data_IF_455251491054
#
_entry.id   IF_455251491054
#
_cell.length_a   1.000
_cell.length_b   1.000
_cell.length_c   1.000
_cell.angle_alpha   90.00
_cell.angle_beta   90.00
_cell.angle_gamma   90.00
#
_symmetry.space_group_name_H-M   'P 1'
#
loop_
_entity.id
_entity.type
_entity.pdbx_description
1 polymer ?
#
# COMPACT_ATOMS: atom_id res chain seq x y z
N UNK A 1 -1.22 -0.05 29.07
CA UNK A 1 -1.15 0.76 27.78
C UNK A 1 -2.32 0.86 27.26
N UNK A 2 -3.07 -0.17 26.62
CA UNK A 2 -4.00 -0.26 25.31
C UNK A 2 -5.75 0.53 25.95
N UNK A 3 -5.71 0.37 27.48
CA UNK A 3 -6.90 0.62 27.98
C UNK A 3 -7.02 2.52 28.00
N UNK A 4 -6.06 2.63 28.22
CA UNK A 4 -5.56 4.24 28.64
C UNK A 4 -5.44 5.23 27.29
N UNK A 5 -5.01 4.40 26.03
CA UNK A 5 -5.22 4.75 24.71
C UNK A 5 -6.72 4.74 24.31
N UNK A 6 -7.55 3.60 25.13
CA UNK A 6 -9.31 3.43 24.77
C UNK A 6 -10.11 5.05 25.23
N UNK A 7 -9.13 4.93 26.29
CA UNK A 7 -9.96 5.70 27.14
C UNK A 7 -9.35 7.59 26.39
N UNK A 8 -8.33 7.92 26.18
CA UNK A 8 -7.77 9.07 25.80
C UNK A 8 -8.68 9.33 24.25
N UNK A 9 -8.97 8.05 23.36
CA UNK A 9 -9.89 8.11 21.78
C UNK A 9 -11.02 8.68 22.51
N UNK A 10 -11.32 7.89 23.56
CA UNK A 10 -12.72 8.18 23.97
C UNK A 10 -13.22 9.77 24.29
N UNK A 11 -12.41 9.79 25.17
CA UNK A 11 -12.54 11.50 25.77
C UNK A 11 -11.98 12.89 24.84
N UNK A 12 -11.47 12.12 23.22
CA UNK A 12 -11.23 13.44 22.62
C UNK A 12 -11.38 13.00 21.22
N UNK A 13 -12.79 12.50 20.96
CA UNK A 13 -12.71 12.07 19.60
C UNK A 13 -12.59 12.63 18.03
N UNK A 14 -12.73 14.58 18.25
CA UNK A 14 -12.54 15.22 17.65
C UNK A 14 -11.05 15.80 17.75
N UNK A 15 -10.39 15.38 18.62
CA UNK A 15 -8.72 15.72 18.33
C UNK A 15 -8.42 14.98 17.31
N UNK A 16 -6.99 15.47 16.76
CA UNK A 16 -6.05 14.53 15.53
C UNK A 16 -5.44 13.93 16.48
N UNK A 17 -5.18 14.15 17.45
CA UNK A 17 -4.27 13.28 18.78
C UNK A 17 -4.49 12.05 19.08
N UNK A 18 -5.94 12.23 18.96
CA UNK A 18 -6.71 11.11 19.39
C UNK A 18 -6.57 10.27 17.89
N UNK A 19 -7.20 10.57 16.96
CA UNK A 19 -6.97 9.90 15.36
C UNK A 19 -5.71 9.41 15.33
N UNK A 20 -4.59 9.83 15.91
CA UNK A 20 -3.12 9.22 15.64
C UNK A 20 -2.77 8.21 16.67
N UNK A 21 -3.05 8.29 18.06
CA UNK A 21 -3.60 7.64 18.90
C UNK A 21 -4.16 6.07 18.05
N UNK A 22 -5.41 6.04 17.70
CA UNK A 22 -6.41 4.83 17.16
C UNK A 22 -5.16 4.65 16.08
N UNK A 23 -5.06 5.13 14.94
CA UNK A 23 -4.32 5.15 13.63
C UNK A 23 -3.54 3.77 14.40
N UNK A 24 -2.54 3.94 15.57
CA UNK A 24 -1.09 3.33 15.71
C UNK A 24 -1.46 1.43 16.45
N UNK A 25 -2.82 1.42 16.83
CA UNK A 25 -3.54 0.33 16.67
C UNK A 25 -3.73 -0.67 16.11
N UNK A 26 -3.45 -1.58 15.92
CA UNK A 26 -3.27 -2.93 15.06
C UNK A 26 -5.15 -3.49 15.42
N UNK A 27 -5.94 -3.78 14.54
CA UNK A 27 -7.18 -4.47 14.42
C UNK A 27 -6.56 -5.89 15.44
N UNK A 28 -8.00 -6.39 16.13
CA UNK A 28 -7.66 -7.35 17.08
C UNK A 28 -8.91 -8.29 16.49
N UNK A 29 -8.09 -9.84 16.20
CA UNK A 29 -8.23 -10.71 15.78
C UNK A 29 -9.79 -11.29 16.35
N UNK A 30 -11.24 -11.43 15.96
CA UNK A 30 -12.06 -11.88 16.95
C UNK A 30 -11.57 -13.51 17.44
N UNK A 31 -12.11 -13.12 18.55
CA UNK A 31 -12.16 -14.63 19.54
C UNK A 31 -12.33 -15.87 18.95
N UNK A 32 -13.14 -15.64 18.52
CA UNK A 32 -13.88 -16.71 17.36
C UNK A 32 -12.90 -17.16 16.18
N UNK A 33 -11.63 -16.23 15.32
CA UNK A 33 -10.70 -16.97 14.88
C UNK A 33 -9.54 -17.49 15.37
N UNK A 34 -9.45 -16.65 16.40
CA UNK A 34 -8.39 -17.10 17.19
C UNK A 34 -7.80 -18.90 17.38
N UNK A 35 -8.63 -19.47 16.91
CA UNK A 35 -8.32 -20.95 16.69
C UNK A 35 -7.71 -21.48 14.93
N UNK A 36 -8.37 -20.74 14.49
CA UNK A 36 -7.84 -21.33 12.97
C UNK A 36 -6.92 -19.84 12.22
N UNK A 37 -5.84 -20.42 12.20
CA UNK A 37 -4.63 -19.11 11.99
C UNK A 37 -4.93 -18.80 10.38
N UNK A 38 -5.36 -19.43 9.29
CA UNK A 38 -5.50 -18.90 8.12
C UNK A 38 -6.49 -17.69 8.09
N UNK A 39 -8.14 -18.05 8.58
CA UNK A 39 -9.04 -17.50 9.04
C UNK A 39 -8.29 -15.96 9.57
N UNK A 40 -7.99 -15.83 10.87
CA UNK A 40 -7.50 -15.01 11.26
C UNK A 40 -6.60 -14.13 10.54
N UNK A 41 -5.34 -14.85 10.18
CA UNK A 41 -4.91 -13.93 9.14
C UNK A 41 -5.56 -13.57 7.70
N UNK A 42 -6.22 -14.01 7.27
CA UNK A 42 -7.57 -12.96 6.07
C UNK A 42 -7.86 -11.94 6.72
N UNK A 43 -8.58 -11.94 8.03
CA UNK A 43 -9.42 -11.63 8.77
C UNK A 43 -8.66 -10.24 8.63
N UNK A 44 -7.27 -10.37 9.94
CA UNK A 44 -6.33 -9.30 9.80
C UNK A 44 -5.94 -8.31 8.76
N UNK A 45 -5.33 -8.98 8.19
CA UNK A 45 -5.26 -8.45 6.09
C UNK A 45 -6.36 -7.44 5.82
N UNK A 46 -7.95 -8.05 6.07
CA UNK A 46 -8.85 -6.75 5.64
C UNK A 46 -8.55 -5.90 6.45
N UNK A 47 -8.85 -5.90 7.53
CA UNK A 47 -9.67 -4.96 8.59
C UNK A 47 -7.52 -4.61 9.32
N UNK A 48 -6.54 -4.42 8.53
CA UNK A 48 -5.38 -4.11 8.95
C UNK A 48 -5.79 -2.28 8.88
N UNK A 49 -6.32 -1.61 7.94
CA UNK A 49 -6.70 -0.10 7.65
C UNK A 49 -8.13 0.37 8.88
N UNK A 50 -8.35 -0.30 9.26
CA UNK A 50 -9.84 -0.09 9.69
C UNK A 50 -9.69 1.19 11.03
N UNK A 51 -8.70 0.97 11.89
CA UNK A 51 -8.54 1.87 12.39
C UNK A 51 -8.00 3.58 12.49
N UNK A 52 -7.59 3.84 10.69
CA UNK A 52 -6.96 4.57 9.67
C UNK A 52 -8.11 5.40 9.18
N UNK A 53 -8.99 6.64 9.41
CA UNK A 53 -9.39 7.37 7.93
C UNK A 53 -8.60 7.49 6.99
N UNK A 54 -8.91 7.11 6.12
CA UNK A 54 -7.96 7.00 4.71
C UNK A 54 -8.59 8.66 4.03
N UNK A 55 -9.46 9.14 4.39
CA UNK A 55 -10.33 10.39 3.90
C UNK A 55 -9.33 11.67 4.47
N UNK A 56 -8.76 11.21 5.61
CA UNK A 56 -8.08 12.51 5.93
C UNK A 56 -6.34 12.95 5.87
N UNK A 57 -6.60 13.85 5.20
CA UNK A 57 -4.90 14.19 4.48
C UNK A 57 -4.10 14.37 5.49
N UNK A 58 -4.25 14.68 6.69
CA UNK A 58 -3.43 15.04 7.90
C UNK A 58 -2.72 13.54 7.92
N UNK A 59 -3.04 12.45 7.85
CA UNK A 59 -2.23 10.90 8.08
C UNK A 59 -1.05 10.92 7.09
N UNK A 60 -0.74 11.57 5.87
CA UNK A 60 0.28 11.33 5.02
C UNK A 60 1.60 12.44 6.23
N UNK A 61 0.87 13.02 7.03
CA UNK A 61 2.03 14.45 7.40
C UNK A 61 3.21 13.18 8.72
N UNK A 62 2.00 11.97 9.05
CA UNK A 62 2.42 11.49 10.53
C UNK A 62 3.11 10.60 10.38
N UNK A 63 4.39 10.01 10.42
CA UNK A 63 5.37 8.99 10.43
C UNK A 63 4.21 7.18 10.76
N UNK A 64 2.85 7.44 11.28
CA UNK A 64 2.58 6.60 11.77
C UNK A 64 1.70 5.55 10.52
N UNK A 65 0.87 6.57 9.32
CA UNK A 65 0.40 5.93 8.02
C UNK A 65 1.80 5.30 7.80
N UNK A 66 2.67 6.29 7.19
CA UNK A 66 3.91 5.06 6.50
C UNK A 66 4.55 4.34 6.77
N UNK A 67 4.38 4.07 8.86
CA UNK A 67 5.25 2.83 9.35
C UNK A 67 4.02 1.57 8.88
N UNK A 68 3.00 1.84 9.22
CA UNK A 68 1.76 1.08 8.97
C UNK A 68 1.74 0.54 7.36
N UNK A 69 2.00 1.60 6.48
CA UNK A 69 1.56 0.71 5.20
C UNK A 69 2.75 -0.28 5.02
N UNK A 70 4.09 0.56 5.26
CA UNK A 70 5.12 -0.38 5.31
C UNK A 70 5.10 -1.58 5.79
N UNK A 71 4.74 -1.78 7.03
CA UNK A 71 4.78 -3.17 8.30
C UNK A 71 2.98 -3.89 6.85
N UNK A 72 2.52 -3.34 6.24
CA UNK A 72 1.31 -3.78 5.99
C UNK A 72 1.74 -4.47 4.50
N UNK A 73 2.66 -3.79 3.36
CA UNK A 73 2.99 -4.55 2.16
C UNK A 73 4.57 -5.34 2.49
N UNK A 74 5.25 -5.33 3.63
CA UNK A 74 6.49 -6.05 3.75
C UNK A 74 6.14 -6.86 4.60
N UNK A 75 5.38 -7.32 5.37
CA UNK A 75 5.17 -7.75 6.76
C UNK A 75 3.97 -8.75 6.59
N UNK A 76 2.77 -8.24 6.41
CA UNK A 76 1.18 -8.72 6.65
C UNK A 76 1.03 -9.37 5.28
N UNK A 77 1.96 -8.75 3.82
CA UNK A 77 0.59 -9.31 2.49
C UNK A 77 1.83 -10.42 2.22
N UNK A 78 1.13 -11.81 1.44
CA UNK A 78 2.73 -12.53 1.30
C UNK A 78 3.30 -11.76 0.15
N UNK A 79 4.70 -12.24 0.06
CA UNK A 79 5.31 -11.22 -1.11
C UNK A 79 5.44 -12.52 -2.68
N UNK A 80 4.38 -12.78 -3.23
CA UNK A 80 3.89 -12.69 -4.38
C UNK A 80 3.76 -11.51 -5.22
N UNK A 81 3.69 -11.23 -6.24
CA UNK A 81 2.88 -10.30 -7.34
C UNK A 81 1.53 -10.74 -7.51
N UNK A 82 1.12 -12.01 -7.89
CA UNK A 82 -0.79 -12.46 -7.53
C UNK A 82 -1.25 -12.30 -6.23
N UNK A 83 -0.46 -11.85 -4.80
CA UNK A 83 -0.58 -11.80 -3.71
C UNK A 83 -1.07 -10.26 -3.52
N UNK A 84 -0.11 -9.37 -4.08
CA UNK A 84 0.36 -7.99 -3.96
C UNK A 84 -0.57 -6.95 -4.50
N UNK A 85 -0.74 -6.98 -5.67
CA UNK A 85 -1.20 -6.71 -6.71
C UNK A 85 -2.59 -6.55 -6.54
N UNK A 86 -3.56 -7.96 -6.48
CA UNK A 86 -5.27 -7.46 -5.80
C UNK A 86 -5.14 -6.92 -4.60
N UNK A 87 -4.29 -7.15 -3.36
CA UNK A 87 -4.28 -6.26 -2.32
C UNK A 87 -3.69 -4.83 -2.22
N UNK A 88 -3.01 -4.61 -3.39
CA UNK A 88 -3.02 -2.80 -3.53
C UNK A 88 -3.82 -2.12 -3.89
N UNK A 89 -4.42 -2.94 -5.36
CA UNK A 89 -5.47 -2.46 -5.69
C UNK A 89 -6.53 -2.17 -4.84
N UNK A 90 -7.08 -3.19 -4.19
CA UNK A 90 -8.06 -3.17 -2.94
C UNK A 90 -7.72 -2.26 -2.18
N UNK A 91 -6.41 -1.61 -1.45
CA UNK A 91 -6.35 -0.48 -0.89
C UNK A 91 -6.50 0.82 -1.35
N UNK A 92 -5.70 0.51 -2.63
CA UNK A 92 -6.03 1.98 -3.25
C UNK A 92 -7.48 2.50 -3.82
N UNK A 93 -8.29 1.44 -4.36
CA UNK A 93 -9.58 1.42 -4.57
C UNK A 93 -10.47 2.61 -3.45
N UNK A 94 -10.10 2.31 -2.16
CA UNK A 94 -10.69 3.13 -1.13
C UNK A 94 -11.01 4.50 -1.09
N UNK A 95 -9.53 5.17 -1.71
CA UNK A 95 -9.01 6.43 -1.41
C UNK A 95 -9.49 7.17 -2.53
N UNK A 96 -9.96 8.20 -2.36
CA UNK A 96 -10.01 9.78 -3.26
C UNK A 96 -9.00 9.78 -4.21
N UNK A 97 -9.09 9.54 -5.68
CA UNK A 97 -8.09 9.98 -6.27
C UNK A 97 -7.76 11.55 -6.36
N UNK A 98 -7.84 12.47 -5.85
CA UNK A 98 -7.80 13.77 -5.85
C UNK A 98 -7.30 13.81 -4.56
N UNK A 99 -7.19 12.88 -3.29
CA UNK A 99 -6.03 13.27 -2.14
C UNK A 99 -4.77 13.37 -2.17
N UNK A 100 -4.55 13.84 -0.73
CA UNK A 100 -2.77 13.22 -0.62
C UNK A 100 -2.39 11.63 -0.26
N UNK A 101 -3.69 11.52 0.62
CA UNK A 101 -3.49 9.85 0.97
C UNK A 101 -3.02 9.19 -0.39
N UNK A 102 -4.36 9.24 -1.54
CA UNK A 102 -4.03 8.40 -2.61
C UNK A 102 -2.68 8.83 -3.26
N UNK A 103 -2.12 10.46 -3.72
CA UNK A 103 -0.82 10.37 -3.92
C UNK A 103 0.54 9.87 -3.33
N UNK A 104 0.44 9.89 -2.26
CA UNK A 104 1.42 9.71 -1.18
C UNK A 104 1.68 8.12 -1.37
N UNK A 105 0.11 6.82 -1.31
CA UNK A 105 0.04 5.76 -1.03
C UNK A 105 0.51 5.01 -2.22
N UNK A 106 0.40 6.04 -3.55
CA UNK A 106 0.41 5.12 -5.22
C UNK A 106 2.09 5.58 -5.17
N UNK A 107 2.43 6.90 -5.05
CA UNK A 107 4.19 7.23 -5.22
C UNK A 107 5.36 6.22 -4.29
N UNK A 108 4.24 5.45 -2.77
CA UNK A 108 5.58 5.31 -2.50
C UNK A 108 5.08 3.73 -2.36
N UNK A 109 4.59 3.31 -2.87
CA UNK A 109 4.32 1.38 -3.44
C UNK A 109 5.11 0.99 -4.35
N UNK A 110 4.82 2.44 -5.83
CA UNK A 110 5.79 2.40 -6.96
C UNK A 110 7.01 2.26 -6.34
N UNK A 111 7.26 3.37 -5.70
CA UNK A 111 8.90 3.42 -5.27
C UNK A 111 9.01 2.23 -4.66
N UNK A 112 8.54 1.12 -3.87
CA UNK A 112 9.17 0.21 -2.94
C UNK A 112 8.97 -0.71 -4.11
N UNK A 113 8.65 -0.89 -5.14
CA UNK A 113 8.46 -1.97 -5.84
C UNK A 113 9.39 -1.98 -6.95
N UNK A 114 9.23 -0.45 -7.23
CA UNK A 114 10.60 -0.11 -8.63
C UNK A 114 12.26 -0.13 -7.80
N UNK A 115 12.57 -0.51 -6.71
CA UNK A 115 13.59 -0.54 -6.02
C UNK A 115 13.77 -2.01 -5.13
N UNK A 116 12.57 -2.94 -5.31
CA UNK A 116 12.68 -4.29 -4.73
C UNK A 116 14.09 -5.09 -5.46
N UNK A 117 14.43 -5.76 -4.73
CA UNK A 117 15.44 -6.88 -4.96
C UNK A 117 15.07 -8.35 -5.24
N UNK A 118 13.71 -8.55 -4.70
CA UNK A 118 12.67 -9.76 -4.51
C UNK A 118 12.74 -10.22 -5.78
N UNK A 119 12.98 -11.19 -6.31
CA UNK A 119 12.69 -11.38 -7.80
C UNK A 119 10.78 -11.92 -7.84
N UNK A 120 10.32 -11.11 -8.95
CA UNK A 120 9.09 -10.86 -9.47
C UNK A 120 8.46 -10.22 -8.85
N UNK A 121 8.60 -9.62 -7.84
CA UNK A 121 8.17 -8.24 -7.55
C UNK A 121 8.02 -6.83 -8.17
N UNK A 122 8.74 -6.91 -9.66
CA UNK A 122 9.12 -6.02 -10.48
C UNK A 122 8.07 -6.21 -10.98
N UNK A 123 7.10 -7.24 -11.41
CA UNK A 123 5.32 -7.28 -11.81
C UNK A 123 4.63 -6.12 -11.53
N UNK A 124 5.04 -5.70 -9.86
CA UNK A 124 3.88 -4.82 -8.71
C UNK A 124 4.41 -3.61 -9.71
N UNK A 125 5.76 -3.34 -9.53
CA UNK A 125 6.00 -2.21 -10.09
C UNK A 125 5.40 -1.61 -11.93
N UNK A 126 5.47 -2.31 -12.62
CA UNK A 126 5.10 -2.40 -13.55
C UNK A 126 3.55 -2.43 -13.93
N UNK A 127 2.69 -3.08 -13.04
CA UNK A 127 1.12 -2.92 -12.65
C UNK A 127 1.20 -1.52 -12.32
N UNK A 128 1.48 -1.21 -11.66
CA UNK A 128 1.21 0.27 -10.64
C UNK A 128 1.83 1.10 -11.52
N UNK A 129 2.73 1.54 -12.53
CA UNK A 129 2.98 2.59 -13.66
C UNK A 129 1.51 2.17 -14.46
N UNK A 130 1.21 1.13 -14.88
CA UNK A 130 0.15 0.73 -16.16
C UNK A 130 -0.95 1.35 -15.33
N UNK A 131 -1.05 0.67 -14.14
CA UNK A 131 -2.98 0.80 -13.85
C UNK A 131 -2.99 2.62 -13.21
N UNK A 132 -1.61 2.96 -13.04
CA UNK A 132 -2.18 4.58 -11.66
C UNK A 132 -1.11 5.65 -12.89
N UNK A 133 -0.07 5.26 -13.33
CA UNK A 133 0.55 6.93 -14.39
C UNK A 133 -0.06 6.53 -15.35
N UNK A 134 -0.11 5.68 -16.22
CA UNK A 134 -0.58 5.72 -17.91
C UNK A 134 -2.00 5.65 -17.87
N UNK A 135 -2.62 5.62 -17.11
CA UNK A 135 -4.07 6.02 -16.93
C UNK A 135 -4.70 7.92 -16.54
N UNK A 136 -3.40 8.52 -16.74
CA UNK A 136 -3.51 9.92 -16.17
C UNK A 136 -4.06 10.37 -14.74
N UNK A 137 -4.31 9.20 -13.80
CA UNK A 137 -4.31 9.34 -12.86
C UNK A 137 -3.44 9.86 -11.52
N UNK A 138 -2.07 9.87 -11.83
CA UNK A 138 -0.90 10.76 -11.53
C UNK A 138 -1.23 12.16 -11.48
N UNK A 139 -1.78 12.76 -11.18
CA UNK A 139 -1.97 14.27 -11.90
C UNK A 139 -0.77 15.26 -10.94
N UNK A 140 -0.04 14.98 -10.23
CA UNK A 140 0.94 15.18 -9.46
C UNK A 140 2.21 15.30 -10.22
N UNK A 141 2.91 14.21 -11.69
CA UNK A 141 3.68 13.94 -12.33
C UNK A 141 3.94 15.42 -13.36
N UNK A 142 5.04 15.67 -13.73
CA UNK A 142 5.19 16.45 -14.79
C UNK A 142 5.45 15.63 -16.33
N UNK A 143 5.74 15.91 -17.45
CA UNK A 143 4.78 15.15 -18.81
C UNK A 143 7.20 14.18 -18.81
N UNK A 144 8.23 14.79 -18.34
CA UNK A 144 9.41 13.89 -18.47
C UNK A 144 9.56 12.91 -17.43
N UNK A 145 8.61 13.57 -16.11
CA UNK A 145 8.95 12.10 -14.50
C UNK A 145 7.96 11.13 -15.39
N UNK A 146 6.67 11.58 -15.44
CA UNK A 146 5.82 10.72 -16.23
C UNK A 146 6.08 9.36 -17.54
N UNK A 147 6.90 10.30 -18.18
CA UNK A 147 7.81 9.24 -19.12
C UNK A 147 9.31 8.32 -19.03
N UNK A 148 9.76 8.99 -18.06
CA UNK A 148 10.80 8.70 -17.24
C UNK A 148 10.41 6.94 -16.37
N UNK A 149 9.54 6.80 -16.04
CA UNK A 149 8.74 5.80 -14.90
C UNK A 149 8.06 5.11 -15.99
N UNK A 150 7.39 5.29 -17.09
CA UNK A 150 7.04 4.71 -18.40
C UNK A 150 8.37 3.62 -18.90
N UNK A 151 9.25 4.56 -19.30
CA UNK A 151 10.30 4.03 -19.79
C UNK A 151 10.92 2.64 -18.98
N UNK A 152 11.12 2.88 -17.65
CA UNK A 152 11.76 2.08 -16.51
C UNK A 152 10.68 0.66 -16.78
N UNK A 153 9.40 0.78 -16.48
CA UNK A 153 8.23 -0.30 -16.39
C UNK A 153 8.52 -0.58 -17.73
N UNK A 154 8.74 -0.61 -18.72
CA UNK A 154 9.09 -0.44 -20.04
C UNK A 154 9.79 -1.39 -20.40
N UNK A 155 11.15 -0.89 -19.57
CA UNK A 155 12.18 -2.23 -19.81
C UNK A 155 11.99 -3.17 -19.12
N UNK A 156 11.46 -2.85 -17.98
CA UNK A 156 11.49 -4.29 -17.16
C UNK A 156 10.68 -5.26 -17.90
N UNK A 157 9.69 -4.79 -18.47
CA UNK A 157 7.91 -5.93 -18.52
C UNK A 157 8.72 -6.84 -19.49
N UNK A 158 9.87 -6.86 -20.35
CA UNK A 158 10.51 -8.20 -21.37
C UNK A 158 11.29 -9.00 -20.30
N UNK A 159 11.76 -8.53 -19.25
CA UNK A 159 12.78 -9.63 -18.10
C UNK A 159 11.54 -9.91 -16.80
N UNK A 160 10.50 -9.60 -16.85
CA UNK A 160 9.20 -10.23 -16.09
C UNK A 160 9.26 -11.53 -15.66
N UNK A 161 9.49 -12.06 -14.61
CA UNK A 161 9.49 -13.68 -14.48
C UNK A 161 8.17 -14.52 -15.03
N UNK A 162 8.29 -15.56 -15.75
CA UNK A 162 7.71 -15.98 -16.96
C UNK A 162 7.37 -16.09 -18.60
N UNK A 163 8.12 -14.68 -18.55
CA UNK A 163 8.22 -14.39 -19.98
C UNK A 163 9.49 -14.86 -20.44
N UNK A 164 9.12 -14.44 -21.83
CA UNK A 164 10.38 -15.14 -22.90
C UNK A 164 11.50 -14.36 -22.82
N UNK A 165 12.58 -14.78 -22.57
CA UNK A 165 13.80 -13.88 -22.54
C UNK A 165 14.00 -13.53 -23.93
N UNK A 166 14.11 -12.16 -24.61
CA UNK A 166 14.47 -11.48 -25.33
C UNK A 166 14.90 -12.17 -26.40
N UNK A 167 15.23 -11.75 -27.92
CA UNK A 167 16.48 -12.34 -28.46
C UNK A 167 17.50 -11.71 -28.36
N UNK A 168 18.43 -12.20 -28.17
CA UNK A 168 19.67 -11.69 -28.14
C UNK A 168 20.32 -11.61 -29.67
N UNK A 169 20.27 -10.08 -30.29
CA UNK A 169 20.85 -10.21 -31.77
C UNK A 169 21.95 -9.72 -31.33
N UNK A 170 23.41 -10.87 -31.61
CA UNK A 170 24.81 -11.17 -31.66
C UNK A 170 24.89 -10.29 -33.24
#
# INVERSE_FOLDING_TARGET
VLDYQKRVIADNPDKFAAHEIKMSIDPEVPTELKGDREAGYFWFKNHYFDNIDLNDDRIVRTPIYHTKLVNFLNKTVIQTADTLIPTIDKLISQLDPTSEVFKYTVHYITYNFETTKIMGLDEVFVHMVDKYYKTGLATWMDEEKLKTIVEKADGKRGTLLGKAAPELML
#
